data_IF_551436575554
#
_entry.id   IF_551436575554
#
_cell.length_a   1.000
_cell.length_b   1.000
_cell.length_c   1.000
_cell.angle_alpha   90.00
_cell.angle_beta   90.00
_cell.angle_gamma   90.00
#
_symmetry.space_group_name_H-M   'P 1'
#
loop_
_entity.id
_entity.type
_entity.pdbx_description
1 polymer ?
#
# COMPACT_ATOMS: atom_id res chain seq x y z
N UNK A 1 -13.27 -4.42 4.00
CA UNK A 1 -12.81 -3.08 5.41
C UNK A 1 -12.59 -2.12 4.57
N UNK A 2 -12.29 -1.25 5.41
CA UNK A 2 -11.52 -0.19 4.72
C UNK A 2 -10.31 0.65 5.80
N UNK A 3 -9.74 1.62 5.30
CA UNK A 3 -9.06 2.03 5.78
C UNK A 3 -7.52 3.09 5.24
N UNK A 4 -6.55 3.40 5.51
CA UNK A 4 -5.50 4.00 5.50
C UNK A 4 -4.64 3.28 4.42
N UNK A 5 -4.48 3.66 3.13
CA UNK A 5 -3.61 3.34 2.08
C UNK A 5 -1.93 3.65 2.49
N UNK A 6 -1.32 2.73 1.87
CA UNK A 6 0.40 2.98 2.21
C UNK A 6 0.73 4.82 2.20
N UNK A 7 1.38 4.98 2.81
CA UNK A 7 1.52 7.09 2.58
C UNK A 7 1.92 6.85 4.38
N UNK A 8 2.37 8.27 4.51
CA UNK A 8 2.45 9.28 5.82
C UNK A 8 1.89 8.87 7.33
N UNK A 9 0.21 8.90 6.54
CA UNK A 9 -0.48 8.48 7.42
C UNK A 9 -0.59 7.29 7.75
N UNK A 10 0.39 6.31 7.43
CA UNK A 10 0.54 5.15 7.82
C UNK A 10 1.13 4.62 8.33
N UNK A 11 2.42 5.30 8.81
CA UNK A 11 4.25 5.47 9.14
C UNK A 11 3.99 4.92 10.47
N UNK A 12 3.36 6.13 10.99
CA UNK A 12 3.77 6.18 12.71
C UNK A 12 2.53 5.19 13.65
N UNK A 13 2.75 4.53 14.36
CA UNK A 13 2.05 3.93 15.50
C UNK A 13 0.79 4.81 16.01
N UNK A 14 0.46 5.85 16.35
CA UNK A 14 0.02 7.01 16.41
C UNK A 14 -0.94 7.22 15.46
N UNK A 15 -0.51 7.44 14.64
CA UNK A 15 -1.70 7.77 13.49
C UNK A 15 -2.61 6.43 12.97
N UNK A 16 -1.91 5.65 12.91
CA UNK A 16 -2.66 3.77 12.99
C UNK A 16 -3.59 3.90 14.06
N UNK A 17 -2.98 4.05 14.91
CA UNK A 17 -4.22 4.31 16.68
C UNK A 17 -4.99 5.09 15.82
N UNK A 18 -5.14 6.58 16.08
CA UNK A 18 -5.90 7.59 15.64
C UNK A 18 -6.85 7.04 14.56
N UNK A 19 -6.56 6.61 13.39
CA UNK A 19 -7.48 5.87 12.30
C UNK A 19 -8.21 4.80 12.45
N UNK A 20 -7.83 3.91 13.49
CA UNK A 20 -8.26 2.78 14.00
C UNK A 20 -9.76 3.29 15.02
N UNK A 21 -9.15 4.24 16.17
CA UNK A 21 -10.35 4.87 16.51
C UNK A 21 -11.95 5.67 15.62
N UNK A 22 -10.91 6.21 14.37
CA UNK A 22 -12.16 6.92 13.02
C UNK A 22 -12.23 5.71 12.83
N UNK A 23 -12.70 4.40 12.74
CA UNK A 23 -13.68 3.62 12.34
C UNK A 23 -12.58 2.61 11.11
N UNK A 24 -11.06 2.97 11.17
CA UNK A 24 -10.03 1.91 10.21
C UNK A 24 -9.96 0.53 10.61
N UNK A 25 -10.30 -0.30 9.82
CA UNK A 25 -9.89 -1.67 10.41
C UNK A 25 -8.91 -2.43 8.64
N UNK A 26 -8.61 -1.95 8.24
CA UNK A 26 -7.25 -2.36 7.23
C UNK A 26 -6.33 -1.44 7.26
N UNK A 27 -5.24 -1.56 7.39
CA UNK A 27 -4.19 -0.77 7.41
C UNK A 27 -3.14 -1.70 6.38
N UNK A 28 -2.69 -0.43 5.25
CA UNK A 28 -1.80 -0.76 4.72
C UNK A 28 -0.43 0.13 5.15
N UNK A 29 0.35 -0.27 5.54
CA UNK A 29 1.33 0.37 6.34
C UNK A 29 2.53 1.26 5.27
N UNK A 30 3.02 2.03 5.62
CA UNK A 30 3.76 2.74 4.44
C UNK A 30 5.02 1.76 3.79
N UNK A 31 5.13 2.20 2.87
CA UNK A 31 5.69 1.08 1.96
C UNK A 31 7.40 1.11 2.75
N UNK A 32 8.11 0.32 2.99
CA UNK A 32 9.37 -0.05 2.66
C UNK A 32 10.13 -0.49 1.48
N UNK A 33 11.59 0.10 1.43
CA UNK A 33 12.39 -0.36 0.38
C UNK A 33 13.89 -0.19 0.93
N UNK A 34 14.68 -0.30 -0.17
CA UNK A 34 15.94 -0.71 0.13
C UNK A 34 17.07 0.64 0.46
N UNK A 35 16.33 2.07 -0.24
CA UNK A 35 16.51 3.18 0.16
C UNK A 35 15.63 3.49 1.22
N UNK A 36 15.96 4.01 2.60
CA UNK A 36 15.34 4.42 3.38
C UNK A 36 16.02 5.92 4.24
N UNK A 37 15.17 6.17 5.23
CA UNK A 37 15.79 7.35 5.92
C UNK A 37 16.41 8.05 5.63
N UNK A 38 17.78 8.69 6.10
CA UNK A 38 18.26 10.00 5.34
C UNK A 38 18.75 9.87 4.15
N UNK A 39 19.23 8.58 3.44
CA UNK A 39 19.29 8.61 1.78
C UNK A 39 18.31 8.63 0.95
N UNK A 40 16.91 8.95 1.86
CA UNK A 40 15.68 9.38 0.72
C UNK A 40 15.81 10.49 1.21
N UNK A 41 15.94 11.33 2.05
CA UNK A 41 16.04 12.38 2.41
C UNK A 41 16.87 13.55 1.75
N UNK A 42 17.72 12.91 1.33
CA UNK A 42 18.86 13.57 0.22
C UNK A 42 18.49 13.39 -1.05
N UNK A 43 17.33 12.90 -1.71
CA UNK A 43 17.15 12.36 -2.98
C UNK A 43 16.48 13.26 -3.07
N UNK A 44 14.92 13.28 -1.78
CA UNK A 44 13.62 14.23 -2.23
C UNK A 44 13.53 15.11 -1.87
N UNK A 45 13.60 16.65 -2.88
CA UNK A 45 13.37 18.09 -2.99
C UNK A 45 12.42 18.15 -1.64
N UNK A 46 12.27 18.98 -1.55
CA UNK A 46 11.41 19.83 -0.26
C UNK A 46 10.69 21.23 -0.48
N UNK A 47 9.36 20.90 -0.49
CA UNK A 47 8.45 20.54 0.01
C UNK A 47 8.06 19.34 -0.80
N UNK A 48 7.73 18.14 -0.55
CA UNK A 48 7.45 17.15 -0.68
C UNK A 48 6.23 16.54 -0.87
N UNK A 49 4.92 17.18 -0.42
CA UNK A 49 3.96 17.14 -0.33
C UNK A 49 3.17 18.34 -0.86
N UNK A 50 1.67 17.93 -1.51
CA UNK A 50 1.07 19.26 -1.52
C UNK A 50 -0.50 18.42 -0.94
N UNK A 51 -0.93 18.45 0.25
CA UNK A 51 -2.49 17.94 0.77
C UNK A 51 -3.29 19.09 0.45
N UNK A 52 -3.71 18.57 -1.13
CA UNK A 52 -5.50 19.21 -1.30
C UNK A 52 -5.89 17.98 -2.24
N UNK A 53 -7.37 18.87 -2.52
CA UNK A 53 -8.35 17.72 -3.08
C UNK A 53 -7.68 17.01 -4.15
N UNK A 54 -6.53 17.43 -5.26
CA UNK A 54 -6.04 16.95 -6.36
C UNK A 54 -4.41 16.29 -5.62
N UNK A 55 -4.41 15.77 -4.77
CA UNK A 55 -3.20 15.81 -3.83
C UNK A 55 -1.79 15.76 -4.64
N UNK A 56 -0.76 15.98 -4.36
CA UNK A 56 0.23 15.73 -5.01
C UNK A 56 1.64 15.66 -4.15
N UNK A 57 2.91 14.18 -4.97
CA UNK A 57 3.84 14.09 -3.80
C UNK A 57 5.03 14.14 -4.58
N UNK A 58 5.97 14.29 -4.37
CA UNK A 58 7.49 13.90 -4.98
C UNK A 58 7.57 12.05 -4.96
N UNK A 59 8.30 11.97 -5.49
CA UNK A 59 8.39 10.36 -5.36
C UNK A 59 9.24 9.99 -3.82
N UNK A 60 8.82 9.06 -3.28
CA UNK A 60 9.38 9.04 -2.03
C UNK A 60 8.87 7.28 -1.45
N UNK A 61 9.56 6.90 -0.68
CA UNK A 61 9.05 5.60 -0.15
C UNK A 61 8.76 5.78 1.97
N UNK A 62 10.05 5.26 2.44
CA UNK A 62 10.06 5.28 3.98
C UNK A 62 10.68 6.60 4.24
N UNK A 63 10.07 7.24 4.70
CA UNK A 63 11.36 8.16 5.55
C UNK A 63 12.17 7.86 6.74
N UNK A 64 11.57 7.19 7.43
CA UNK A 64 11.82 6.20 8.78
C UNK A 64 12.87 5.26 8.05
N UNK A 65 13.84 4.83 9.07
CA UNK A 65 14.87 3.70 8.44
C UNK A 65 14.15 2.54 8.77
N UNK A 66 13.99 1.73 7.98
CA UNK A 66 13.11 0.13 7.69
C UNK A 66 13.07 -0.07 9.33
N UNK A 67 14.41 -0.52 10.11
CA UNK A 67 13.79 -1.14 11.61
C UNK A 67 13.12 0.19 12.09
N UNK A 68 13.07 1.32 12.21
CA UNK A 68 12.41 2.30 12.52
C UNK A 68 11.11 2.31 12.68
N UNK A 69 10.44 1.85 11.04
CA UNK A 69 9.46 1.51 10.49
C UNK A 69 8.92 0.76 11.08
N UNK A 70 9.39 -0.92 11.25
CA UNK A 70 8.75 -2.05 11.51
C UNK A 70 8.71 -1.90 13.36
N UNK A 71 9.31 -1.38 13.86
CA UNK A 71 9.03 -1.13 15.27
C UNK A 71 7.92 0.09 15.64
N UNK A 72 7.48 1.00 14.92
CA UNK A 72 6.12 2.02 14.97
C UNK A 72 4.90 0.91 14.48
N UNK A 73 4.99 -0.32 13.08
CA UNK A 73 4.10 -1.11 13.10
C UNK A 73 3.73 -2.12 14.23
N UNK A 74 4.90 -2.88 14.58
CA UNK A 74 5.01 -3.41 16.10
C UNK A 74 4.43 -3.11 16.99
N UNK A 75 4.24 -1.78 17.25
CA UNK A 75 3.68 -1.03 18.29
C UNK A 75 2.17 -0.81 18.44
N UNK A 76 2.21 -0.41 16.89
CA UNK A 76 0.58 -0.23 16.77
C UNK A 76 -0.30 -1.25 16.58
N UNK A 77 0.38 -2.51 16.44
CA UNK A 77 -0.55 -3.84 16.21
C UNK A 77 -0.38 -4.52 17.55
N UNK A 78 0.42 -4.41 18.61
CA UNK A 78 0.25 -4.69 19.90
C UNK A 78 -0.72 -3.81 20.65
N UNK A 79 -0.62 -2.18 20.87
CA UNK A 79 -1.67 -1.25 20.90
C UNK A 79 -3.13 -1.47 20.75
N UNK A 80 -2.95 -1.94 19.35
CA UNK A 80 -4.47 -1.88 18.63
C UNK A 80 -5.20 -3.35 19.41
N UNK A 81 -4.55 -4.24 19.62
CA UNK A 81 -5.20 -5.56 20.76
C UNK A 81 -5.57 -5.42 21.56
N UNK A 82 -4.77 -4.90 22.29
CA UNK A 82 -5.26 -4.46 23.54
C UNK A 82 -6.43 -3.04 23.87
N UNK A 83 -6.27 -2.00 23.24
CA UNK A 83 -7.37 -1.09 23.14
C UNK A 83 -8.37 -1.36 22.49
N UNK A 84 -8.95 -2.03 21.87
CA UNK A 84 -9.59 -2.88 21.01
C UNK A 84 -10.36 -3.38 22.14
N UNK A 85 -9.60 -4.20 22.62
CA UNK A 85 -10.68 -4.63 23.79
C UNK A 85 -11.41 -3.97 25.17
N UNK A 86 -10.12 -3.43 25.70
CA UNK A 86 -10.32 -2.20 26.71
C UNK A 86 -11.24 -1.48 26.60
N UNK A 87 -11.57 -1.23 25.56
CA UNK A 87 -12.50 0.24 24.97
C UNK A 87 -13.82 -0.15 24.51
N UNK A 88 -13.71 -1.73 23.93
CA UNK A 88 -15.04 -2.18 23.52
C UNK A 88 -14.76 -1.94 21.95
N UNK A 89 -14.27 -1.71 21.07
CA UNK A 89 -14.00 -1.09 20.14
C UNK A 89 -14.19 -2.06 18.50
N UNK A 90 -14.58 -3.51 19.38
CA UNK A 90 -14.82 -4.75 18.15
C UNK A 90 -13.63 -5.71 18.63
N UNK A 91 -13.67 -6.74 17.91
CA UNK A 91 -12.77 -7.72 17.77
C UNK A 91 -11.59 -7.60 18.17
N UNK A 92 -10.48 -7.60 18.60
CA UNK A 92 -9.08 -7.68 18.53
C UNK A 92 -8.90 -8.02 17.98
N UNK A 93 -9.11 -9.44 17.00
CA UNK A 93 -8.38 -10.26 15.55
C UNK A 93 -9.67 -9.03 14.28
N UNK A 94 -10.60 -8.28 14.49
CA UNK A 94 -11.24 -7.56 13.94
C UNK A 94 -10.29 -6.80 12.74
N UNK A 95 -9.58 -6.63 12.66
CA UNK A 95 -8.23 -5.25 11.67
C UNK A 95 -7.58 -6.20 11.09
N UNK A 96 -6.79 -5.97 10.13
CA UNK A 96 -5.57 -6.16 9.15
C UNK A 96 -4.39 -5.47 9.02
N UNK A 97 -3.47 -5.85 9.38
CA UNK A 97 -2.14 -5.36 8.87
C UNK A 97 -1.81 -5.80 7.54
N UNK A 98 -1.49 -4.80 6.56
CA UNK A 98 -1.08 -5.23 5.31
C UNK A 98 0.12 -4.48 5.06
N UNK A 99 1.72 -5.50 4.70
CA UNK A 99 2.75 -4.82 4.17
C UNK A 99 2.68 -4.14 3.02
N UNK A 100 3.27 -3.07 3.05
CA UNK A 100 3.76 -2.77 1.34
C UNK A 100 5.38 -2.40 1.07
N UNK A 101 6.04 -3.07 0.23
CA UNK A 101 7.67 -2.96 -0.35
C UNK A 101 7.62 -2.90 -1.52
N UNK A 102 8.90 -2.69 -1.92
CA UNK A 102 8.78 -1.70 -3.14
C UNK A 102 10.40 -2.07 -3.55
N UNK A 103 10.91 -1.50 -4.59
CA UNK A 103 12.02 -1.23 -5.36
C UNK A 103 12.17 -2.21 -6.43
N UNK A 104 13.41 -3.08 -6.53
CA UNK A 104 13.62 -4.23 -7.27
C UNK A 104 13.88 -6.08 -6.06
N UNK A 105 13.70 -6.77 -6.98
CA UNK A 105 13.99 -7.99 -6.24
C UNK A 105 14.94 -8.29 -5.36
N UNK A 106 15.85 -7.97 -6.12
CA UNK A 106 17.54 -7.58 -5.59
C UNK A 106 17.25 -7.45 -3.39
N UNK A 107 16.70 -5.54 -3.98
CA UNK A 107 16.48 -5.00 -2.91
C UNK A 107 15.61 -5.43 -2.25
N UNK A 108 14.63 -6.31 -2.25
CA UNK A 108 13.41 -7.10 -1.48
C UNK A 108 14.10 -8.44 -0.72
N UNK A 109 14.72 -8.82 -1.36
CA UNK A 109 15.87 -10.20 -1.02
C UNK A 109 17.01 -9.55 0.20
N UNK A 110 17.62 -8.31 -0.08
CA UNK A 110 18.75 -7.98 0.63
C UNK A 110 17.95 -8.19 2.30
N UNK A 111 19.21 -8.02 3.10
CA UNK A 111 18.57 -8.28 4.23
C UNK A 111 17.85 -7.15 5.27
N UNK A 112 17.99 -6.04 4.42
CA UNK A 112 17.04 -4.79 5.52
C UNK A 112 15.75 -5.05 5.52
N UNK A 113 15.18 -5.26 3.89
CA UNK A 113 13.92 -5.68 3.31
C UNK A 113 13.41 -6.87 3.89
N UNK A 114 14.11 -8.09 3.61
CA UNK A 114 13.73 -9.45 3.85
C UNK A 114 13.82 -9.64 5.29
N UNK A 115 14.72 -9.20 5.98
CA UNK A 115 14.82 -9.23 7.84
C UNK A 115 13.18 -8.71 8.18
N UNK A 116 12.69 -7.17 7.59
CA UNK A 116 11.40 -6.66 7.55
C UNK A 116 10.40 -7.73 7.62
N UNK A 117 9.97 -7.95 6.77
CA UNK A 117 8.96 -9.45 5.80
C UNK A 117 8.76 -10.29 7.05
N UNK A 118 10.31 -10.98 7.04
CA UNK A 118 10.46 -12.25 8.00
C UNK A 118 9.46 -11.46 9.88
N UNK A 119 10.13 -10.18 9.99
CA UNK A 119 9.50 -10.00 11.52
C UNK A 119 8.29 -9.54 11.39
N UNK A 120 7.63 -9.05 10.16
CA UNK A 120 6.26 -8.67 10.28
C UNK A 120 5.45 -10.03 10.23
N UNK A 121 5.94 -11.11 9.49
CA UNK A 121 4.90 -12.28 9.91
C UNK A 121 5.53 -12.94 10.76
N UNK A 122 6.28 -12.76 11.77
CA UNK A 122 6.82 -13.56 13.13
C UNK A 122 7.83 -12.24 14.18
N UNK A 123 7.15 -11.26 14.54
CA UNK A 123 7.34 -10.65 15.39
C UNK A 123 8.10 -11.30 17.01
N UNK A 124 8.33 -12.02 17.19
CA UNK A 124 8.03 -12.68 18.61
C UNK A 124 9.51 -12.79 18.85
N UNK A 125 10.74 -13.13 18.14
CA UNK A 125 11.98 -12.57 18.78
C UNK A 125 12.56 -10.73 18.17
N UNK A 126 11.58 -10.44 17.98
CA UNK A 126 12.08 -9.12 17.93
C UNK A 126 12.62 -7.85 19.28
N UNK A 127 13.02 -7.41 19.42
CA UNK A 127 12.69 -6.19 20.95
C UNK A 127 11.71 -5.77 21.13
N UNK A 128 11.41 -4.85 20.14
CA UNK A 128 10.13 -4.44 19.80
C UNK A 128 8.87 -5.16 20.49
N UNK A 129 9.10 -6.30 20.31
CA UNK A 129 7.65 -6.28 20.35
C UNK A 129 7.24 -7.20 21.93
N UNK A 130 8.39 -8.20 22.11
CA UNK A 130 8.74 -7.93 23.77
C UNK A 130 8.47 -6.92 24.57
N UNK A 131 9.05 -5.56 24.20
CA UNK A 131 9.11 -4.04 24.85
C UNK A 131 7.50 -3.85 25.09
N UNK A 132 6.56 -4.07 23.70
CA UNK A 132 5.52 -3.66 23.67
C UNK A 132 4.56 -4.59 24.89
N UNK A 133 4.87 -6.06 24.74
CA UNK A 133 4.03 -6.93 25.57
C UNK A 133 4.13 -6.45 27.33
N UNK A 134 5.39 -5.71 27.66
CA UNK A 134 6.11 -5.55 29.03
C UNK A 134 5.44 -4.48 29.59
N UNK A 135 5.46 -3.17 28.45
CA UNK A 135 5.09 -1.98 28.96
C UNK A 135 3.17 -2.51 28.89
N UNK A 136 2.72 -2.72 27.89
CA UNK A 136 1.16 -2.85 28.24
C UNK A 136 0.66 -3.37 29.20
N UNK A 137 1.81 -4.98 29.81
CA UNK A 137 0.73 -5.60 30.91
C UNK A 137 1.53 -4.92 32.53
N UNK A 138 2.20 -3.76 32.16
CA UNK A 138 2.33 -2.02 33.62
C UNK A 138 0.93 -1.62 33.04
N UNK A 139 0.69 -1.43 32.30
CA UNK A 139 -0.01 -0.09 32.23
C UNK A 139 -1.81 -0.83 32.27
N UNK A 140 -1.90 -2.28 31.60
CA UNK A 140 -3.15 -3.15 31.92
C UNK A 140 -3.25 -4.58 32.59
N UNK A 141 -2.85 -4.34 34.20
CA UNK A 141 -2.68 -6.21 34.44
C UNK A 141 -3.41 -6.49 34.87
N UNK A 142 -4.43 -5.94 34.37
CA UNK A 142 -5.63 -7.24 34.62
C UNK A 142 -6.24 -7.63 33.73
N UNK A 143 -5.40 -7.26 32.20
CA UNK A 143 -5.51 -7.94 30.75
C UNK A 143 -4.12 -8.79 30.44
N UNK A 144 -3.50 -9.05 31.33
CA UNK A 144 -2.20 -10.08 31.20
C UNK A 144 -1.95 -11.13 30.86
N UNK A 145 -3.06 -11.74 30.90
CA UNK A 145 -3.15 -13.05 29.74
C UNK A 145 -3.33 -13.06 28.55
N UNK A 146 -4.45 -11.58 28.44
CA UNK A 146 -4.66 -11.45 27.09
C UNK A 146 -3.05 -11.03 26.04
N UNK A 147 -2.41 -10.08 26.80
CA UNK A 147 -1.67 -9.75 25.86
C UNK A 147 -0.51 -10.60 26.14
N UNK A 148 0.21 -11.48 27.09
CA UNK A 148 0.52 -12.23 26.80
C UNK A 148 0.00 -13.46 25.64
N UNK A 149 -0.87 -13.36 25.19
CA UNK A 149 -1.50 -14.41 24.33
C UNK A 149 -1.44 -13.51 22.21
N UNK A 150 -1.27 -12.10 23.20
CA UNK A 150 -1.16 -11.45 21.54
C UNK A 150 -0.20 -12.40 20.45
N UNK A 151 -0.89 -12.27 19.03
CA UNK A 151 0.13 -13.13 18.61
C UNK A 151 1.26 -12.22 17.97
N UNK A 152 1.86 -12.79 18.17
CA UNK A 152 3.20 -12.13 17.40
C UNK A 152 3.17 -12.23 15.10
N UNK A 153 2.70 -12.11 14.58
CA UNK A 153 2.05 -12.45 13.47
C UNK A 153 1.24 -11.10 13.15
N UNK A 154 1.75 -9.91 12.78
CA UNK A 154 1.81 -8.58 11.92
C UNK A 154 0.67 -8.35 11.15
N UNK A 155 1.25 -9.24 10.24
CA UNK A 155 0.99 -9.33 8.76
C UNK A 155 1.02 -10.81 8.04
N UNK A 156 0.51 -11.11 7.44
CA UNK A 156 0.13 -12.53 6.50
C UNK A 156 0.10 -11.96 4.91
N UNK A 157 -0.03 -10.74 4.63
CA UNK A 157 -0.23 -10.16 3.38
C UNK A 157 0.87 -8.68 2.75
N UNK A 158 0.89 -8.65 1.65
CA UNK A 158 1.42 -7.73 1.28
C UNK A 158 1.32 -7.02 -0.27
N UNK A 159 1.34 -5.79 -0.58
CA UNK A 159 1.68 -4.91 -1.58
C UNK A 159 2.52 -5.30 -2.06
N UNK A 160 3.09 -5.62 -3.85
CA UNK A 160 3.95 -4.82 -4.25
C UNK A 160 4.20 -3.70 -5.29
N UNK A 161 5.10 -2.81 -4.88
CA UNK A 161 4.74 -1.16 -5.06
C UNK A 161 6.31 -0.82 -6.02
N UNK A 162 6.00 -1.39 -7.25
CA UNK A 162 7.29 -0.95 -7.62
C UNK A 162 6.81 0.21 -8.45
N UNK A 163 8.77 0.65 -8.99
CA UNK A 163 8.79 2.48 -9.36
C UNK A 163 8.13 2.17 -11.28
N UNK A 164 7.90 3.56 -11.54
CA UNK A 164 7.43 3.58 -12.76
C UNK A 164 8.78 3.14 -14.00
N UNK A 165 8.51 2.98 -14.91
CA UNK A 165 9.17 1.68 -15.91
C UNK A 165 9.65 0.83 -15.71
N UNK A 166 9.24 0.21 -14.32
CA UNK A 166 9.57 -1.40 -13.84
C UNK A 166 8.91 -2.24 -14.70
N UNK A 167 9.55 -3.50 -15.61
CA UNK A 167 9.26 -4.43 -16.26
C UNK A 167 8.51 -5.08 -15.92
N UNK A 168 7.33 -5.59 -16.81
CA UNK A 168 6.49 -7.04 -16.56
C UNK A 168 6.72 -8.04 -15.30
N UNK A 169 8.32 -8.55 -16.39
CA UNK A 169 9.07 -9.55 -16.31
C UNK A 169 9.82 -9.60 -14.51
N UNK A 170 9.71 -8.11 -14.33
CA UNK A 170 10.30 -7.71 -12.69
C UNK A 170 9.15 -8.25 -11.84
N UNK A 171 8.42 -7.08 -11.92
CA UNK A 171 7.25 -7.55 -11.45
C UNK A 171 6.46 -8.94 -10.92
N UNK A 172 6.51 -9.87 -11.94
CA UNK A 172 6.33 -10.85 -11.76
C UNK A 172 7.21 -12.18 -11.07
N UNK A 173 8.43 -11.66 -10.81
CA UNK A 173 9.54 -12.18 -10.07
C UNK A 173 9.38 -11.82 -8.91
N UNK A 174 9.44 -10.64 -8.32
CA UNK A 174 8.82 -9.87 -6.85
C UNK A 174 7.53 -10.37 -6.51
N UNK A 175 6.39 -10.88 -7.04
CA UNK A 175 4.99 -11.07 -6.69
C UNK A 175 4.96 -12.59 -6.44
N UNK A 176 6.27 -13.22 -7.43
CA UNK A 176 6.07 -14.82 -7.32
C UNK A 176 7.07 -15.15 -6.10
N UNK A 177 8.36 -14.03 -5.97
CA UNK A 177 8.74 -14.57 -4.75
C UNK A 177 8.39 -14.62 -3.36
N UNK A 178 7.36 -13.39 -3.17
CA UNK A 178 6.24 -13.36 -2.38
C UNK A 178 5.49 -14.02 -2.03
N UNK A 179 4.90 -14.86 -3.07
CA UNK A 179 3.95 -16.51 -2.79
C UNK A 179 4.63 -17.38 -2.46
N UNK A 180 6.11 -17.62 -3.15
CA UNK A 180 6.26 -18.92 -3.08
C UNK A 180 7.30 -19.40 -2.13
N UNK A 181 8.34 -18.37 -2.00
CA UNK A 181 9.17 -18.13 -1.12
C UNK A 181 9.00 -17.68 0.65
N UNK A 182 7.66 -16.54 0.64
CA UNK A 182 7.60 -16.32 1.80
C UNK A 182 6.22 -16.71 1.96
N UNK A 183 5.40 -16.79 1.26
CA UNK A 183 4.09 -17.21 1.99
C UNK A 183 3.52 -16.43 2.14
N UNK A 184 3.07 -15.68 1.15
CA UNK A 184 1.83 -14.49 1.78
C UNK A 184 1.35 -14.04 0.70
N UNK A 185 -0.10 -13.58 0.98
CA UNK A 185 -1.29 -13.11 0.11
C UNK A 185 -0.54 -11.94 -0.40
N UNK A 186 -0.25 -12.03 -1.71
CA UNK A 186 0.27 -10.91 -2.42
C UNK A 186 -0.55 -9.75 -3.23
N UNK A 187 -0.72 -8.79 -3.28
CA UNK A 187 -1.13 -7.65 -4.34
C UNK A 187 -0.52 -6.98 -5.14
N UNK A 188 -0.33 -6.64 -6.52
CA UNK A 188 0.35 -6.13 -7.15
C UNK A 188 -0.28 -4.39 -7.76
N UNK A 189 0.41 -3.36 -7.19
CA UNK A 189 -0.15 -2.04 -6.85
C UNK A 189 0.13 -1.69 -8.98
N UNK A 190 -0.98 -1.01 -9.34
CA UNK A 190 -0.63 -0.98 -10.83
C UNK A 190 -1.04 0.40 -10.92
N UNK A 191 0.16 0.86 -12.00
CA UNK A 191 -0.15 2.34 -12.47
C UNK A 191 -1.06 2.92 -13.52
N UNK A 192 -1.57 3.83 -13.17
CA UNK A 192 -2.96 4.39 -14.14
C UNK A 192 -2.35 4.52 -15.24
N UNK A 193 -1.22 4.57 -16.09
CA UNK A 193 -0.80 4.45 -17.32
C UNK A 193 -1.12 3.07 -17.76
N UNK A 194 -1.53 2.00 -17.35
CA UNK A 194 -2.07 0.81 -17.92
C UNK A 194 -3.52 0.92 -18.83
N UNK A 195 -4.18 2.24 -18.63
CA UNK A 195 -5.45 2.80 -19.02
C UNK A 195 -4.78 3.36 -20.42
N UNK A 196 -3.80 3.75 -20.91
CA UNK A 196 -3.01 3.74 -22.28
C UNK A 196 -2.90 5.70 -22.26
N UNK A 197 -2.54 6.42 -22.77
CA UNK A 197 -2.27 7.74 -22.89
C UNK A 197 -3.64 8.46 -23.40
N UNK A 198 -4.23 7.83 -24.67
CA UNK A 198 -5.46 8.33 -25.27
C UNK A 198 -6.33 8.61 -24.11
N UNK A 199 -6.71 7.20 -23.09
CA UNK A 199 -7.76 7.14 -22.09
C UNK A 199 -7.58 8.04 -21.08
N UNK A 200 -6.65 8.49 -20.78
CA UNK A 200 -6.71 8.94 -19.75
C UNK A 200 -6.24 10.54 -19.69
N UNK A 201 -6.15 10.90 -20.90
CA UNK A 201 -6.36 12.26 -21.19
C UNK A 201 -7.88 12.25 -21.72
N UNK A 202 -8.38 11.53 -22.17
CA UNK A 202 -9.79 11.36 -22.64
C UNK A 202 -10.67 11.37 -21.25
N UNK A 203 -10.84 10.60 -20.11
CA UNK A 203 -11.08 11.16 -18.77
C UNK A 203 -10.74 12.14 -18.31
N UNK A 204 -9.49 12.73 -18.32
CA UNK A 204 -8.95 13.83 -17.05
C UNK A 204 -10.14 15.21 -17.73
N UNK A 205 -9.53 15.51 -18.99
CA UNK A 205 -10.41 16.40 -19.64
C UNK A 205 -12.40 16.37 -19.20
N UNK A 206 -12.81 14.97 -19.60
CA UNK A 206 -13.82 15.07 -19.34
C UNK A 206 -14.52 15.43 -17.93
N UNK A 207 -13.72 15.33 -17.63
CA UNK A 207 -13.76 15.30 -15.95
C UNK A 207 -13.54 17.05 -15.23
N UNK A 208 -12.70 17.81 -16.50
CA UNK A 208 -12.33 19.35 -16.18
C UNK A 208 -10.91 19.39 -15.53
N UNK A 209 -10.41 18.30 -15.69
CA UNK A 209 -8.76 18.10 -15.35
C UNK A 209 -7.51 18.73 -16.37
N UNK A 210 -8.39 19.15 -17.55
CA UNK A 210 -7.44 19.46 -18.73
C UNK A 210 -6.09 20.52 -18.44
N UNK A 211 -6.11 21.10 -17.43
CA UNK A 211 -4.96 21.87 -17.23
C UNK A 211 -3.84 20.95 -16.65
N UNK A 212 -4.24 19.48 -15.93
CA UNK A 212 -3.28 18.60 -15.66
C UNK A 212 -2.52 18.24 -16.98
N UNK A 213 -1.26 18.53 -16.82
CA UNK A 213 -0.35 18.15 -18.10
C UNK A 213 0.70 17.22 -17.63
N UNK A 214 0.81 16.27 -18.79
CA UNK A 214 1.09 14.56 -18.94
C UNK A 214 1.68 14.25 -20.25
N UNK A 215 2.46 13.59 -20.85
CA UNK A 215 3.39 13.45 -21.86
C UNK A 215 2.90 11.77 -22.26
N UNK A 216 3.04 11.17 -22.70
CA UNK A 216 3.37 9.89 -23.61
C UNK A 216 4.84 8.75 -22.94
N UNK A 217 5.67 9.24 -22.25
CA UNK A 217 6.92 8.57 -21.57
C UNK A 217 6.30 7.72 -20.94
N UNK A 218 5.73 7.83 -19.80
CA UNK A 218 5.56 7.20 -19.02
C UNK A 218 4.36 5.87 -19.61
N UNK A 219 3.73 6.25 -20.06
CA UNK A 219 2.50 5.67 -20.57
C UNK A 219 3.11 4.46 -21.62
N UNK A 220 4.38 4.29 -22.28
CA UNK A 220 4.90 3.80 -22.88
C UNK A 220 6.33 2.71 -22.03
N UNK A 221 6.80 3.60 -21.19
CA UNK A 221 7.38 2.40 -19.94
C UNK A 221 6.91 1.38 -18.91
N UNK A 222 5.50 1.88 -18.63
CA UNK A 222 5.08 1.09 -17.71
C UNK A 222 4.59 -0.24 -17.96
N UNK A 223 4.15 -1.19 -17.39
CA UNK A 223 3.74 -2.35 -17.61
C UNK A 223 2.45 -1.60 -18.42
N UNK A 224 2.43 -2.56 -19.83
CA UNK A 224 1.18 -2.53 -20.66
C UNK A 224 -0.22 -3.24 -20.30
N UNK A 225 -1.00 -3.19 -20.77
CA UNK A 225 -2.56 -3.95 -20.51
C UNK A 225 -2.28 -5.43 -21.20
N UNK A 226 -1.49 -5.34 -22.23
CA UNK A 226 -1.20 -6.92 -23.08
C UNK A 226 -0.13 -7.47 -22.23
N UNK A 227 0.86 -6.84 -21.70
CA UNK A 227 2.04 -7.68 -20.59
C UNK A 227 0.85 -8.13 -19.18
N UNK A 228 0.11 -6.98 -18.90
CA UNK A 228 -0.53 -7.02 -17.97
C UNK A 228 -1.43 -8.51 -17.40
N UNK A 229 -2.47 -8.69 -18.47
CA UNK A 229 -3.21 -9.70 -18.04
C UNK A 229 -2.74 -10.99 -18.04
N UNK A 230 -1.72 -11.25 -19.28
CA UNK A 230 -1.11 -12.50 -18.91
C UNK A 230 -0.42 -13.49 -17.59
N UNK A 231 0.27 -12.25 -17.31
CA UNK A 231 1.15 -12.11 -16.02
C UNK A 231 -0.09 -12.06 -14.88
N UNK A 232 -0.96 -11.33 -14.73
CA UNK A 232 -1.63 -11.55 -13.64
C UNK A 232 -2.68 -13.19 -13.64
N UNK A 233 -2.58 -13.52 -14.81
CA UNK A 233 -3.50 -15.06 -14.72
C UNK A 233 -2.51 -15.80 -14.49
N UNK A 234 -1.55 -15.58 -14.60
CA UNK A 234 0.01 -17.01 -14.20
C UNK A 234 -0.02 -16.77 -12.58
N UNK A 235 -0.18 -15.70 -12.05
CA UNK A 235 0.38 -15.19 -10.68
C UNK A 235 -0.98 -15.66 -10.18
N UNK A 236 -2.36 -15.28 -10.38
CA UNK A 236 -3.64 -15.83 -9.86
C UNK A 236 -3.34 -17.50 -10.12
N UNK A 237 -3.02 -18.06 -11.01
CA UNK A 237 -2.57 -19.65 -10.83
C UNK A 237 -1.78 -20.05 -9.96
N UNK A 238 -0.94 -19.15 -10.26
CA UNK A 238 0.52 -19.82 -8.45
C UNK A 238 -0.13 -19.79 -7.40
N UNK A 239 -0.88 -18.32 -7.18
CA UNK A 239 -1.48 -18.03 -6.00
C UNK A 239 -2.22 -19.33 -5.39
N UNK A 240 -3.44 -19.43 -6.62
CA UNK A 240 -4.25 -20.61 -5.98
C UNK A 240 -3.39 -21.83 -5.79
N UNK A 241 -2.53 -22.23 -6.20
CA UNK A 241 -1.82 -23.57 -6.19
C UNK A 241 -0.83 -23.37 -4.55
N UNK A 242 -0.84 -22.50 -4.33
CA UNK A 242 -0.06 -22.36 -2.64
C UNK A 242 -1.48 -22.46 -1.69
N UNK A 243 -2.47 -22.33 -2.13
CA UNK A 243 -4.10 -21.78 -0.95
C UNK A 243 -3.78 -20.18 -0.85
N UNK A 244 -3.22 -19.05 -1.36
CA UNK A 244 -2.99 -18.25 -1.37
C UNK A 244 -3.88 -17.24 -1.84
N UNK A 245 -3.82 -15.92 -1.36
CA UNK A 245 -4.76 -14.91 -2.29
C UNK A 245 -3.92 -14.13 -3.38
N UNK A 246 -4.43 -13.62 -4.74
CA UNK A 246 -3.37 -12.77 -5.27
C UNK A 246 -4.75 -11.73 -5.51
N UNK A 247 -4.33 -10.26 -5.63
CA UNK A 247 -5.06 -9.28 -6.26
C UNK A 247 -4.10 -7.80 -6.77
N UNK A 248 -5.11 -6.85 -7.20
CA UNK A 248 -4.94 -6.00 -7.40
C UNK A 248 -5.21 -4.80 -6.55
N UNK A 249 -3.63 -3.74 -6.56
CA UNK A 249 -4.22 -2.59 -5.91
C UNK A 249 -4.13 -1.76 -6.86
N UNK A 250 -5.54 -0.95 -6.76
CA UNK A 250 -5.82 0.10 -7.93
C UNK A 250 -5.90 1.67 -6.81
N UNK A 251 -5.44 2.23 -7.17
CA UNK A 251 -4.12 2.64 -8.13
C UNK A 251 -2.52 3.23 -7.50
N UNK A 252 -1.50 3.07 -8.27
CA UNK A 252 -0.59 3.95 -7.55
C UNK A 252 -0.81 5.08 -7.97
N UNK A 253 0.08 6.62 -7.45
CA UNK A 253 -0.31 7.65 -8.20
C UNK A 253 0.12 8.11 -9.80
N UNK A 254 -0.28 9.01 -10.06
CA UNK A 254 0.09 9.50 -11.33
C UNK A 254 0.72 10.47 -11.90
N UNK A 255 2.15 10.16 -12.73
CA UNK A 255 2.98 11.15 -13.05
C UNK A 255 2.63 12.33 -13.94
N UNK A 256 2.90 13.57 -13.43
CA UNK A 256 1.91 14.43 -14.01
C UNK A 256 3.35 15.91 -14.06
N UNK A 257 3.44 16.62 -14.99
CA UNK A 257 4.53 17.82 -15.03
C UNK A 257 4.01 18.79 -13.72
N UNK A 258 4.77 19.83 -13.53
CA UNK A 258 4.83 20.97 -12.24
C UNK A 258 4.83 21.75 -13.18
N UNK A 259 3.34 22.26 -13.62
CA UNK A 259 3.36 23.58 -14.27
C UNK A 259 2.67 24.78 -13.71
N UNK A 260 2.70 24.64 -12.18
CA UNK A 260 1.90 26.03 -11.56
C UNK A 260 2.70 25.94 -9.95
N UNK A 261 4.12 25.76 -10.22
CA UNK A 261 5.17 25.50 -8.86
C UNK A 261 4.27 25.10 -7.69
N UNK A 262 3.51 23.68 -8.00
CA UNK A 262 2.98 22.70 -6.89
C UNK A 262 4.02 22.36 -6.11
N UNK A 263 5.17 21.94 -6.42
CA UNK A 263 6.59 21.19 -5.88
C UNK A 263 7.54 21.77 -6.60
N UNK A 264 8.64 21.74 -6.04
CA UNK A 264 9.93 21.48 -6.96
C UNK A 264 10.13 20.44 -7.92
N UNK A 265 10.92 20.70 -8.45
CA UNK A 265 11.07 19.97 -9.73
C UNK A 265 10.29 20.13 -10.65
N UNK A 266 10.60 19.30 -12.12
CA UNK A 266 9.98 19.41 -13.34
C UNK A 266 8.23 18.30 -13.29
N UNK A 267 8.48 17.30 -12.57
CA UNK A 267 7.69 16.03 -12.42
C UNK A 267 6.95 16.15 -11.04
N UNK A 268 5.98 15.62 -10.67
CA UNK A 268 5.31 15.60 -9.62
C UNK A 268 4.00 14.01 -9.94
N UNK A 269 3.69 13.23 -8.24
CA UNK A 269 2.62 12.54 -8.88
C UNK A 269 1.81 12.53 -8.22
N UNK A 270 0.19 13.17 -9.03
CA UNK A 270 -1.03 13.19 -8.98
C UNK A 270 -1.39 11.84 -7.91
N UNK A 271 -2.38 12.39 -6.85
CA UNK A 271 -3.37 11.72 -5.90
C UNK A 271 -4.68 11.95 -5.80
N UNK A 272 -5.11 11.78 -4.37
CA UNK A 272 -6.48 12.48 -4.30
C UNK A 272 -7.87 12.20 -5.31
N UNK A 273 -8.72 13.12 -5.39
CA UNK A 273 -9.54 13.19 -5.51
C UNK A 273 -9.57 12.90 -7.01
N UNK A 274 -8.98 13.61 -8.16
CA UNK A 274 -8.67 13.81 -9.42
C UNK A 274 -8.08 12.26 -10.24
N UNK A 275 -7.54 11.64 -8.94
CA UNK A 275 -6.73 10.11 -9.43
C UNK A 275 -8.30 9.36 -9.69
N UNK A 276 -9.45 9.45 -9.02
CA UNK A 276 -10.41 8.91 -8.65
C UNK A 276 -10.78 8.32 -9.50
N UNK A 277 -11.16 9.14 -11.01
CA UNK A 277 -11.88 8.80 -12.33
C UNK A 277 -10.49 7.92 -13.31
N UNK A 278 -9.87 7.48 -13.04
CA UNK A 278 -8.98 6.93 -13.60
C UNK A 278 -8.53 5.79 -13.08
N UNK A 279 -8.77 5.96 -11.43
CA UNK A 279 -8.90 4.58 -11.12
C UNK A 279 -10.55 3.69 -11.26
N UNK A 280 -11.12 4.11 -10.90
CA UNK A 280 -12.52 3.57 -11.29
C UNK A 280 -12.40 2.92 -12.50
N UNK A 281 -12.30 3.48 -13.81
CA UNK A 281 -11.92 2.76 -15.03
C UNK A 281 -11.03 2.02 -15.26
N UNK A 282 -9.82 1.83 -14.81
CA UNK A 282 -8.71 0.30 -14.09
C UNK A 282 -9.72 -0.58 -13.87
N UNK A 283 -10.76 -0.38 -12.49
CA UNK A 283 -11.10 -0.99 -11.69
C UNK A 283 -12.18 -1.82 -12.89
N UNK A 284 -12.96 -1.21 -13.98
CA UNK A 284 -13.88 -1.62 -14.61
C UNK A 284 -13.39 -2.19 -15.44
N UNK A 285 -12.00 -2.02 -16.15
CA UNK A 285 -11.62 -3.01 -17.37
C UNK A 285 -11.11 -4.41 -16.73
N UNK A 286 -10.24 -4.25 -15.11
CA UNK A 286 -9.92 -5.40 -14.99
C UNK A 286 -11.37 -6.52 -14.27
N UNK A 287 -12.10 -5.73 -13.92
CA UNK A 287 -13.36 -6.65 -13.50
C UNK A 287 -14.18 -7.14 -14.59
N UNK A 288 -14.90 -6.52 -15.83
CA UNK A 288 -14.47 -7.39 -17.08
C UNK A 288 -13.72 -8.39 -17.47
N UNK A 289 -12.47 -7.57 -17.82
CA UNK A 289 -11.20 -8.67 -18.14
C UNK A 289 -11.55 -10.25 -17.16
N UNK A 290 -11.76 -10.28 -16.23
CA UNK A 290 -11.54 -11.26 -15.11
C UNK A 290 -12.77 -11.85 -14.77
N UNK A 291 -13.80 -11.35 -15.32
CA UNK A 291 -15.38 -11.73 -14.72
C UNK A 291 -15.69 -11.41 -13.71
N UNK A 292 -15.14 -10.27 -12.75
CA UNK A 292 -15.24 -10.08 -11.31
C UNK A 292 -14.76 -10.64 -10.33
N UNK A 293 -14.18 -11.83 -10.79
CA UNK A 293 -12.70 -12.91 -9.55
C UNK A 293 -12.04 -11.96 -9.24
N UNK A 294 -11.13 -11.06 -9.97
CA UNK A 294 -9.88 -10.34 -9.69
C UNK A 294 -10.06 -9.50 -8.36
N UNK A 295 -9.80 -10.07 -7.59
CA UNK A 295 -9.42 -9.13 -5.67
C UNK A 295 -8.86 -7.73 -6.23
N UNK A 296 -9.87 -6.78 -5.81
CA UNK A 296 -9.02 -5.76 -6.24
C UNK A 296 -9.23 -4.78 -4.67
N UNK A 297 -8.18 -4.14 -4.29
CA UNK A 297 -8.21 -3.36 -3.38
C UNK A 297 -8.23 -1.80 -3.80
N UNK A 298 -8.75 -1.14 -3.62
CA UNK A 298 -9.23 0.06 -4.33
C UNK A 298 -8.83 1.31 -3.06
N UNK A 299 -7.62 2.07 -3.80
CA UNK A 299 -6.99 3.30 -2.92
C UNK A 299 -7.00 4.87 -3.85
N UNK A 300 -6.86 4.48 -5.08
CA UNK A 300 -7.20 6.05 -5.73
C UNK A 300 -8.74 6.93 -5.81
N UNK A 301 -8.17 7.80 -4.80
CA UNK A 301 -9.25 8.43 -4.74
C UNK A 301 -10.94 8.07 -3.53
N UNK A 302 -10.67 6.67 -2.81
CA UNK A 302 -11.52 6.42 -2.31
C UNK A 302 -11.91 7.77 -1.26
N UNK A 303 -12.33 8.02 -0.79
CA UNK A 303 -13.17 8.86 0.35
C UNK A 303 -14.68 8.12 0.83
N UNK A 304 -14.91 9.43 2.29
CA UNK A 304 -15.88 9.01 2.81
C UNK A 304 -17.57 9.13 2.02
N UNK A 305 -17.44 10.06 0.67
CA UNK A 305 -18.63 10.27 0.23
C UNK A 305 -19.04 9.05 -1.03
N UNK A 306 -17.80 7.95 -1.08
CA UNK A 306 -18.25 7.09 -2.13
C UNK A 306 -17.85 5.59 -1.77
N UNK A 307 -17.06 5.50 -0.56
CA UNK A 307 -16.92 3.95 -0.02
C UNK A 307 -17.71 3.17 -0.32
N UNK A 308 -19.34 3.69 0.16
CA UNK A 308 -20.44 3.08 0.22
C UNK A 308 -20.80 2.06 -1.03
N UNK A 309 -20.41 3.41 -2.21
CA UNK A 309 -20.62 2.85 -3.53
C UNK A 309 -19.75 1.94 -3.97
N UNK A 310 -18.44 2.19 -3.68
CA UNK A 310 -17.24 1.03 -3.93
C UNK A 310 -17.78 -0.04 -3.31
N UNK A 311 -17.77 -0.41 -2.10
CA UNK A 311 -18.14 -1.47 -1.36
C UNK A 311 -19.72 -2.39 -2.50
N UNK A 312 -20.80 -0.98 -2.51
CA UNK A 312 -21.66 -1.33 -3.32
C UNK A 312 -21.53 -2.43 -4.93
N UNK A 313 -20.42 -2.06 -5.29
CA UNK A 313 -19.67 -2.24 -6.37
C UNK A 313 -18.74 -3.69 -6.41
N UNK A 314 -18.70 -4.49 -5.01
CA UNK A 314 -17.83 -5.64 -4.76
C UNK A 314 -16.29 -5.31 -4.64
N UNK A 315 -15.66 -3.83 -4.61
CA UNK A 315 -14.49 -3.86 -3.97
C UNK A 315 -14.39 -4.26 -2.97
N UNK A 316 -13.15 -4.78 -2.75
CA UNK A 316 -12.56 -5.65 -1.48
C UNK A 316 -12.01 -3.96 -0.30
#
# INVERSE_FOLDING_TARGET
PFGPAAGPNSQLAQNIIAAYFAGARFFEVKTVQKMDGEELARCVPRPCILAADEGYNQEWSTELEVPQAQNEYIKAWCALKVLSKVYGLGSPDGFVFNMSVGYDLEGIKGEKVNSYIDNMMDASNTAQFKECLAVLTELFPEEKDFIAAISPRVSRSVTVSTLHGCPPQEIERIASYLLTEKGLHTFVKCNPTILGYKTARTILDSMGYDYIVFDEHHFNEDLQWADAVPMFERLQALADSKGLEFGLKLSNTFPVDTTRNELPGTEMYMSGRSLFPLTIEMCSRISRQFNGKMRISFAGGAEFFNCDKLFAAGIW
#
